data_IF_696621708613
#
_entry.id   IF_696621708613
#
_cell.length_a   1.000
_cell.length_b   1.000
_cell.length_c   1.000
_cell.angle_alpha   90.00
_cell.angle_beta   90.00
_cell.angle_gamma   90.00
#
_symmetry.space_group_name_H-M   'P 1'
#
loop_
_entity.id
_entity.type
_entity.pdbx_description
1 polymer ?
#
# COMPACT_ATOMS: atom_id res chain seq x y z
N UNK A 1 12.78 14.35 13.37
CA UNK A 1 13.05 12.94 12.41
C UNK A 1 11.62 13.27 11.40
N UNK A 2 11.57 13.00 9.78
CA UNK A 2 10.73 12.84 9.22
C UNK A 2 10.12 11.19 9.70
N UNK A 3 8.52 11.37 9.81
CA UNK A 3 8.01 9.88 9.85
C UNK A 3 8.47 9.10 8.83
N UNK A 4 8.10 7.61 9.02
CA UNK A 4 8.59 6.66 7.79
C UNK A 4 7.65 6.75 6.82
N UNK A 5 6.46 7.23 7.33
CA UNK A 5 5.46 7.62 5.97
C UNK A 5 5.48 8.85 5.31
N UNK A 6 6.06 9.78 6.32
CA UNK A 6 6.70 11.32 5.38
C UNK A 6 7.59 10.54 3.86
N UNK A 7 8.82 10.19 4.86
CA UNK A 7 10.27 9.68 4.28
C UNK A 7 9.34 9.00 2.77
N UNK A 8 8.46 8.11 3.13
CA UNK A 8 8.88 6.74 2.09
C UNK A 8 7.05 7.98 0.67
N UNK A 9 6.91 8.87 1.05
CA UNK A 9 5.39 9.55 0.61
C UNK A 9 6.32 10.47 -0.19
N UNK A 10 7.11 11.11 0.28
CA UNK A 10 8.29 11.93 -0.29
C UNK A 10 9.02 10.85 -1.65
N UNK A 11 9.96 10.20 -0.97
CA UNK A 11 10.18 9.09 -2.43
C UNK A 11 9.63 8.82 -3.67
N UNK A 12 8.41 8.25 -3.06
CA UNK A 12 7.67 7.52 -4.21
C UNK A 12 7.20 8.29 -4.72
N UNK A 13 7.03 9.86 -4.46
CA UNK A 13 6.26 10.77 -5.18
C UNK A 13 7.74 11.59 -6.18
N UNK A 14 9.33 11.02 -5.69
CA UNK A 14 10.10 11.99 -6.00
C UNK A 14 11.01 11.21 -7.53
N UNK A 15 10.88 9.82 -7.30
CA UNK A 15 10.99 8.99 -8.11
C UNK A 15 9.93 8.12 -9.08
N UNK A 16 8.89 8.47 -8.68
CA UNK A 16 7.80 7.83 -8.88
C UNK A 16 7.46 6.14 -8.89
N UNK A 17 7.79 5.53 -8.53
CA UNK A 17 8.22 4.43 -7.80
C UNK A 17 7.26 3.59 -6.87
N UNK A 18 7.23 2.55 -6.82
CA UNK A 18 6.29 2.01 -5.20
C UNK A 18 7.73 0.58 -5.43
N UNK A 19 8.88 0.35 -6.06
CA UNK A 19 9.94 -0.27 -5.78
C UNK A 19 10.68 -1.03 -4.60
N UNK A 20 10.07 -1.77 -4.02
CA UNK A 20 10.83 -2.01 -2.89
C UNK A 20 11.94 -3.53 -2.92
N UNK A 21 13.45 -3.07 -2.65
CA UNK A 21 14.67 -3.63 -3.09
C UNK A 21 14.74 -4.83 -2.13
N UNK A 22 14.57 -5.71 -2.08
CA UNK A 22 14.96 -7.05 -1.05
C UNK A 22 16.09 -6.76 -0.81
N UNK A 23 16.90 -6.60 0.39
CA UNK A 23 18.79 -6.94 0.50
C UNK A 23 18.70 -7.90 0.99
N UNK A 24 18.97 -9.45 0.43
CA UNK A 24 18.80 -11.01 1.33
C UNK A 24 20.59 -11.07 0.18
N UNK A 25 21.61 -11.41 1.23
CA UNK A 25 22.73 -12.08 0.45
C UNK A 25 23.01 -13.30 1.07
N UNK A 26 22.43 -13.80 -0.27
CA UNK A 26 22.40 -15.76 -0.08
C UNK A 26 23.51 -16.34 -0.50
N UNK A 27 24.08 -17.00 -0.01
CA UNK A 27 25.82 -18.09 0.41
C UNK A 27 25.61 -18.22 -1.40
N UNK A 28 24.59 -18.18 -2.14
CA UNK A 28 24.89 -18.76 -3.28
C UNK A 28 25.13 -17.47 -4.41
N UNK A 29 25.36 -16.64 -3.72
CA UNK A 29 24.89 -14.71 -4.62
C UNK A 29 26.45 -14.23 -4.53
N UNK A 30 27.05 -15.00 -2.95
CA UNK A 30 28.23 -14.13 -2.12
C UNK A 30 29.30 -14.91 -3.13
N UNK A 31 29.79 -15.67 -3.35
CA UNK A 31 30.32 -16.51 -3.68
C UNK A 31 31.64 -17.47 -2.60
N UNK A 32 31.65 -16.81 -1.41
CA UNK A 32 31.65 -17.06 0.55
C UNK A 32 30.84 -16.37 0.72
N UNK A 33 30.56 -17.32 2.11
CA UNK A 33 29.45 -16.64 3.02
C UNK A 33 30.05 -15.89 4.23
N UNK A 34 30.73 -15.05 3.99
CA UNK A 34 31.34 -14.12 4.97
C UNK A 34 30.75 -12.94 4.55
N UNK A 35 30.71 -12.36 6.14
CA UNK A 35 30.40 -10.58 6.42
C UNK A 35 30.71 -9.87 5.73
N UNK A 36 32.09 -9.64 4.85
CA UNK A 36 32.42 -8.68 3.79
C UNK A 36 31.96 -8.79 2.27
N UNK A 37 31.80 -10.40 1.93
CA UNK A 37 30.75 -10.62 0.77
C UNK A 37 29.90 -10.07 1.07
N UNK A 38 29.13 -10.12 1.92
CA UNK A 38 27.49 -10.26 2.34
C UNK A 38 27.29 -8.25 2.09
N UNK A 39 28.21 -7.35 2.93
CA UNK A 39 28.53 -5.94 3.21
C UNK A 39 28.49 -5.74 1.24
N UNK A 40 30.13 -5.87 0.62
CA UNK A 40 29.84 -5.56 -0.73
C UNK A 40 29.10 -6.11 -1.28
N UNK A 41 28.12 -7.49 -1.70
CA UNK A 41 27.19 -7.26 -2.44
C UNK A 41 25.94 -6.43 -1.89
N UNK A 42 25.64 -6.74 -0.83
CA UNK A 42 24.24 -5.46 -0.53
C UNK A 42 24.66 -4.07 -0.66
N UNK A 43 26.10 -3.31 -0.69
CA UNK A 43 26.45 -1.94 -1.09
C UNK A 43 25.84 -2.03 -2.66
N UNK A 44 26.81 -3.09 -3.26
CA UNK A 44 26.38 -2.52 -4.84
C UNK A 44 24.90 -2.84 -5.26
N UNK A 45 24.59 -3.73 -4.93
CA UNK A 45 22.65 -3.67 -5.01
C UNK A 45 22.27 -2.17 -4.78
N UNK A 46 22.54 -1.48 -3.46
CA UNK A 46 22.29 -0.29 -3.78
C UNK A 46 22.33 0.48 -4.45
N UNK A 47 23.97 0.45 -4.80
CA UNK A 47 24.31 1.82 -5.88
C UNK A 47 22.91 1.63 -7.02
N UNK A 48 23.31 0.55 -7.30
CA UNK A 48 22.43 0.20 -8.82
C UNK A 48 21.08 0.56 -8.39
N UNK A 49 20.80 0.85 -7.83
CA UNK A 49 19.42 0.52 -7.89
C UNK A 49 18.59 1.94 -6.67
N UNK A 50 19.17 2.36 -6.42
CA UNK A 50 19.12 3.63 -5.71
C UNK A 50 18.30 4.82 -6.46
N UNK A 51 18.25 4.98 -7.79
CA UNK A 51 17.20 5.78 -8.63
C UNK A 51 16.39 5.45 -8.98
N UNK A 52 15.60 3.96 -8.41
CA UNK A 52 14.73 3.42 -9.11
C UNK A 52 13.74 3.09 -7.37
N UNK A 53 14.79 2.92 -6.05
CA UNK A 53 14.11 1.90 -5.06
C UNK A 53 13.35 3.34 -4.43
N UNK A 54 11.59 2.82 -4.17
CA UNK A 54 11.23 3.56 -2.89
C UNK A 54 11.53 3.42 -1.96
N UNK A 55 12.12 2.18 -1.22
CA UNK A 55 12.67 1.81 -0.05
C UNK A 55 13.46 0.68 -0.51
N UNK A 56 14.46 -0.10 0.65
CA UNK A 56 14.75 -1.29 0.76
C UNK A 56 14.71 -2.23 2.01
N UNK A 57 14.64 -3.11 1.74
CA UNK A 57 13.90 -3.92 2.53
C UNK A 57 15.24 -5.72 3.28
N UNK A 58 16.09 -4.94 4.20
CA UNK A 58 16.87 -6.56 4.75
C UNK A 58 16.01 -7.47 4.96
N UNK A 59 16.37 -8.76 4.64
CA UNK A 59 15.78 -9.43 5.56
C UNK A 59 16.52 -10.12 6.47
N UNK A 60 16.77 -9.90 7.97
CA UNK A 60 17.24 -10.58 9.08
C UNK A 60 18.21 -11.48 9.19
N UNK A 61 17.37 -12.70 8.55
CA UNK A 61 17.07 -14.27 8.44
C UNK A 61 19.20 -14.12 8.07
N UNK A 62 19.16 -13.22 6.87
CA UNK A 62 20.79 -13.56 6.07
C UNK A 62 21.42 -13.23 6.69
N UNK A 63 21.02 -12.13 7.61
CA UNK A 63 22.38 -11.42 8.36
C UNK A 63 22.61 -12.24 9.93
N UNK A 64 21.73 -12.92 10.21
CA UNK A 64 21.60 -13.38 11.66
C UNK A 64 22.52 -14.95 11.34
N UNK A 65 22.75 -15.25 9.90
CA UNK A 65 23.12 -16.25 9.38
C UNK A 65 25.01 -16.35 9.39
N UNK A 66 25.11 -15.19 9.46
CA UNK A 66 26.58 -14.76 9.25
C UNK A 66 27.14 -14.45 10.83
N UNK A 67 25.79 -14.56 12.17
CA UNK A 67 26.61 -14.26 13.45
C UNK A 67 26.31 -13.09 13.89
N UNK A 68 27.22 -12.40 14.48
CA UNK A 68 27.48 -11.21 15.17
C UNK A 68 28.21 -10.29 13.74
N UNK A 69 28.93 -10.62 13.89
CA UNK A 69 29.51 -9.81 12.63
C UNK A 69 28.72 -9.23 11.21
N UNK A 70 27.67 -10.44 11.01
CA UNK A 70 26.84 -10.43 9.78
C UNK A 70 25.37 -9.17 10.63
N UNK A 71 25.18 -8.98 11.62
CA UNK A 71 24.40 -8.31 12.25
C UNK A 71 25.21 -6.34 12.31
N UNK A 72 26.43 -6.36 12.38
CA UNK A 72 27.39 -5.27 12.45
C UNK A 72 27.30 -5.23 10.83
N UNK A 73 27.47 -5.88 9.93
CA UNK A 73 27.05 -5.73 8.50
C UNK A 73 25.45 -5.10 7.93
N UNK A 74 24.62 -5.65 8.45
CA UNK A 74 23.45 -5.23 8.64
C UNK A 74 23.24 -3.86 9.01
N UNK A 75 23.62 -3.21 10.43
CA UNK A 75 24.02 -2.15 11.05
C UNK A 75 24.44 -1.08 9.90
N UNK A 76 25.68 -1.51 9.65
CA UNK A 76 26.52 -0.73 8.36
C UNK A 76 25.82 -0.31 7.04
N UNK A 77 25.25 -1.08 6.86
CA UNK A 77 24.54 -1.11 5.10
C UNK A 77 23.69 0.19 5.74
N UNK A 78 22.69 0.34 6.68
CA UNK A 78 21.62 1.06 6.77
C UNK A 78 22.04 2.44 7.37
N UNK A 79 23.51 2.63 7.96
CA UNK A 79 24.15 3.70 8.54
C UNK A 79 24.78 4.39 7.66
N UNK A 80 25.56 3.50 6.51
CA UNK A 80 26.83 3.63 5.97
C UNK A 80 26.25 4.12 4.47
N UNK A 81 25.34 3.08 3.74
CA UNK A 81 25.30 3.16 2.42
C UNK A 81 24.14 3.25 2.33
N UNK A 82 22.47 3.37 2.55
CA UNK A 82 21.05 4.01 2.48
C UNK A 82 21.35 5.00 2.77
N UNK A 83 20.87 6.11 1.61
CA UNK A 83 21.32 7.69 2.08
C UNK A 83 19.67 8.03 3.43
N UNK A 84 19.88 8.94 3.94
CA UNK A 84 19.00 9.14 5.08
C UNK A 84 17.59 9.82 4.55
N UNK A 85 17.30 10.04 3.33
CA UNK A 85 15.92 10.18 2.40
C UNK A 85 15.42 9.08 1.69
N UNK A 86 15.97 7.64 2.05
CA UNK A 86 15.61 5.98 1.45
C UNK A 86 14.92 5.25 2.73
N UNK A 87 13.91 5.31 2.95
CA UNK A 87 13.51 4.25 3.22
C UNK A 87 13.88 2.99 4.09
N UNK A 88 13.99 2.10 5.09
CA UNK A 88 14.47 0.60 5.60
C UNK A 88 13.56 0.43 6.38
N UNK A 89 12.70 -1.03 5.65
CA UNK A 89 11.82 -1.59 5.56
C UNK A 89 12.48 -2.73 6.32
N UNK A 90 12.87 -2.98 7.61
CA UNK A 90 13.58 -4.92 8.47
C UNK A 90 12.65 -5.40 8.10
N UNK A 91 12.48 -6.59 7.21
CA UNK A 91 11.92 -7.97 7.10
C UNK A 91 12.66 -8.81 8.59
N UNK A 92 11.90 -8.43 9.57
CA UNK A 92 12.44 -9.38 11.00
C UNK A 92 11.13 -10.36 11.41
N UNK A 93 9.75 -10.12 10.89
CA UNK A 93 8.54 -11.13 11.24
C UNK A 93 8.36 -11.14 12.91
N UNK A 94 9.02 -10.25 13.72
CA UNK A 94 8.57 -10.48 15.23
C UNK A 94 7.57 -10.85 15.63
N UNK A 95 7.45 -10.96 16.97
CA UNK A 95 5.81 -10.97 17.86
C UNK A 95 6.06 -11.50 18.65
N UNK A 96 6.13 -10.92 20.08
CA UNK A 96 6.56 -11.82 21.45
C UNK A 96 5.93 -10.67 22.31
N UNK A 97 6.02 -11.42 23.79
CA UNK A 97 5.09 -10.99 25.00
C UNK A 97 6.08 -9.64 25.64
N UNK A 98 5.59 -8.39 26.07
CA UNK A 98 5.68 -6.99 27.14
C UNK A 98 7.43 -6.79 26.62
N UNK A 99 7.68 -7.44 28.25
CA UNK A 99 8.99 -6.92 28.02
C UNK A 99 10.17 -7.54 26.61
N UNK A 100 9.98 -8.61 26.07
CA UNK A 100 10.39 -9.10 25.35
C UNK A 100 10.45 -8.40 23.93
N UNK A 101 9.25 -8.34 23.29
CA UNK A 101 8.97 -7.41 22.18
C UNK A 101 8.97 -5.84 22.39
N UNK A 102 9.03 -5.45 23.08
CA UNK A 102 10.25 -4.22 23.50
C UNK A 102 11.97 -4.13 23.31
N UNK A 103 12.32 -5.28 23.79
CA UNK A 103 13.25 -5.94 23.47
C UNK A 103 13.96 -5.80 22.09
N UNK A 104 13.01 -6.57 21.59
CA UNK A 104 13.01 -6.41 19.84
C UNK A 104 12.56 -5.07 19.01
N UNK A 105 12.00 -4.14 19.57
CA UNK A 105 11.60 -2.93 19.32
C UNK A 105 13.10 -2.02 19.17
N UNK A 106 13.96 -2.20 20.29
CA UNK A 106 15.06 -1.38 20.38
C UNK A 106 16.21 -1.91 19.62
N UNK A 107 15.97 -3.28 19.22
CA UNK A 107 16.91 -4.20 18.54
C UNK A 107 17.28 -3.11 16.83
N UNK A 108 15.53 -3.34 16.78
CA UNK A 108 15.22 -3.00 15.14
C UNK A 108 15.12 -1.73 14.89
N UNK A 109 14.66 -0.52 15.83
CA UNK A 109 14.85 0.75 15.83
C UNK A 109 15.66 1.39 16.06
N UNK A 110 16.65 0.92 17.28
CA UNK A 110 17.84 2.27 17.81
C UNK A 110 18.99 1.07 17.18
N UNK A 111 19.34 -0.02 17.14
CA UNK A 111 20.61 -0.81 17.45
C UNK A 111 20.50 -1.03 15.67
N UNK A 112 19.48 -1.24 15.22
CA UNK A 112 19.29 -1.51 13.36
C UNK A 112 19.35 0.13 12.88
N UNK A 113 18.94 0.93 13.13
CA UNK A 113 17.90 2.14 12.75
C UNK A 113 17.22 1.99 11.40
N UNK A 114 16.45 0.78 11.61
CA UNK A 114 15.15 0.88 10.82
C UNK A 114 14.11 1.98 11.12
N UNK A 115 13.47 1.84 9.55
CA UNK A 115 12.30 3.30 9.59
C UNK A 115 11.03 2.16 9.89
N UNK A 116 10.79 1.30 9.44
CA UNK A 116 9.78 0.36 9.51
C UNK A 116 10.04 -1.21 9.89
N UNK A 117 9.13 -2.55 10.49
CA UNK A 117 9.40 -3.53 10.77
C UNK A 117 8.72 -4.39 10.37
N UNK A 118 8.42 -6.02 9.92
CA UNK A 118 7.61 -6.94 9.84
C UNK A 118 7.52 -7.50 10.82
N UNK A 119 6.30 -7.58 11.85
CA UNK A 119 5.74 -8.56 12.90
C UNK A 119 4.39 -9.50 12.43
N UNK A 120 4.56 -10.57 13.15
CA UNK A 120 3.37 -11.28 13.41
C UNK A 120 2.21 -10.62 14.25
N UNK A 121 0.83 -10.81 13.63
CA UNK A 121 -0.13 -10.29 14.57
C UNK A 121 -0.83 -11.57 15.29
N UNK A 122 -0.13 -12.79 15.38
CA UNK A 122 -1.22 -14.13 15.97
C UNK A 122 -1.02 -13.82 17.39
N UNK A 123 0.01 -13.73 18.27
CA UNK A 123 -0.07 -13.29 19.50
C UNK A 123 -0.98 -12.36 20.38
N UNK A 124 -1.28 -11.54 19.16
CA UNK A 124 -2.68 -9.96 19.82
C UNK A 124 -1.77 -8.62 20.04
N UNK A 125 -2.65 -8.11 20.17
CA UNK A 125 -2.41 -6.24 19.99
C UNK A 125 -1.22 -6.10 20.96
N UNK A 126 -0.95 -6.54 22.15
CA UNK A 126 -0.03 -6.62 23.27
C UNK A 126 0.81 -6.80 23.14
N UNK A 127 1.42 -8.06 21.94
CA UNK A 127 2.38 -8.39 21.94
C UNK A 127 3.13 -7.85 20.58
N UNK A 128 2.24 -6.76 19.89
CA UNK A 128 3.14 -5.73 18.65
C UNK A 128 3.57 -4.35 19.60
N UNK A 129 2.38 -4.14 20.42
CA UNK A 129 2.46 -2.45 21.23
C UNK A 129 3.00 -2.39 21.27
N UNK A 130 4.17 -2.59 21.82
CA UNK A 130 5.65 -2.56 22.20
C UNK A 130 6.82 -1.75 20.84
N UNK A 131 6.40 -2.05 19.33
CA UNK A 131 7.20 -1.59 18.51
C UNK A 131 5.89 -0.41 18.12
N UNK A 132 4.87 0.24 18.84
CA UNK A 132 4.28 1.03 18.48
C UNK A 132 3.99 1.72 19.42
N UNK A 133 4.74 2.58 20.13
CA UNK A 133 4.47 3.87 21.34
C UNK A 133 5.01 5.00 21.04
N UNK A 134 4.62 5.96 21.48
CA UNK A 134 5.12 7.75 21.53
C UNK A 134 6.85 7.24 21.29
N UNK A 135 7.50 6.93 21.73
CA UNK A 135 8.58 6.72 21.61
C UNK A 135 9.46 6.27 20.23
N UNK A 136 8.58 5.38 19.50
CA UNK A 136 8.50 5.39 18.34
C UNK A 136 7.59 5.67 17.04
N UNK A 137 6.91 7.02 17.27
CA UNK A 137 5.73 7.11 16.40
C UNK A 137 5.98 7.69 15.05
N UNK A 138 7.44 7.79 14.94
CA UNK A 138 8.35 7.97 13.54
C UNK A 138 8.60 6.74 12.60
N UNK A 139 8.42 5.60 13.45
CA UNK A 139 8.57 4.31 12.74
C UNK A 139 6.84 3.46 12.44
N UNK A 140 7.22 2.39 11.51
CA UNK A 140 6.14 1.75 10.49
C UNK A 140 5.95 0.41 10.88
N UNK A 141 5.08 -0.09 10.83
CA UNK A 141 4.59 -1.53 11.39
C UNK A 141 3.81 -2.34 10.51
N UNK A 142 4.45 -3.37 9.67
CA UNK A 142 3.79 -3.88 8.59
C UNK A 142 3.80 -5.66 9.50
N UNK A 143 1.97 -5.96 9.15
CA UNK A 143 1.52 -7.28 9.76
C UNK A 143 1.30 -8.31 8.21
N UNK A 144 1.76 -9.62 9.04
CA UNK A 144 1.62 -10.36 8.23
C UNK A 144 0.01 -10.38 8.34
N UNK A 145 0.08 -10.47 6.93
CA UNK A 145 -1.72 -10.58 6.79
C UNK A 145 -2.09 -11.97 6.02
N UNK A 146 -1.86 -12.33 4.81
CA UNK A 146 -1.99 -13.11 3.71
C UNK A 146 -0.49 -13.44 2.95
N UNK A 147 0.66 -14.43 3.52
CA UNK A 147 1.90 -14.78 2.97
C UNK A 147 1.55 -15.13 1.52
N UNK A 148 2.82 -14.81 0.90
CA UNK A 148 2.81 -15.22 -0.28
C UNK A 148 2.93 -17.10 -0.30
N UNK A 149 3.89 -17.69 0.41
CA UNK A 149 3.82 -19.10 0.52
C UNK A 149 2.63 -19.89 0.35
N UNK A 150 2.74 -21.68 -0.24
CA UNK A 150 1.55 -22.23 -0.99
C UNK A 150 0.85 -22.64 0.79
N UNK A 151 1.35 -22.68 1.93
CA UNK A 151 1.17 -22.91 3.01
C UNK A 151 0.62 -22.06 4.14
N UNK A 152 0.24 -20.71 3.20
CA UNK A 152 -0.43 -19.52 3.78
C UNK A 152 -1.95 -19.92 3.97
N UNK A 153 -2.09 -20.59 3.55
CA UNK A 153 -4.33 -21.31 3.50
C UNK A 153 -3.87 -21.87 4.77
N UNK A 154 -3.47 -22.63 5.54
CA UNK A 154 -3.34 -23.53 6.45
C UNK A 154 -4.05 -23.19 7.49
N UNK A 155 -3.61 -21.94 8.10
CA UNK A 155 -4.47 -21.07 8.56
C UNK A 155 -4.87 -19.41 8.48
N UNK A 156 -4.20 -18.68 7.42
CA UNK A 156 -5.19 -17.33 7.03
C UNK A 156 -6.36 -17.07 6.41
N UNK A 157 -6.33 -18.20 5.52
CA UNK A 157 -7.78 -19.00 4.92
C UNK A 157 -8.79 -19.37 5.69
N UNK A 158 -8.74 -19.36 6.82
CA UNK A 158 -9.76 -20.33 7.64
C UNK A 158 -10.74 -19.73 8.05
N UNK A 159 -12.26 -19.78 7.68
CA UNK A 159 -13.59 -19.27 7.64
C UNK A 159 -13.64 -18.87 9.27
N UNK A 160 -13.73 -17.77 9.39
CA UNK A 160 -14.69 -16.86 10.37
C UNK A 160 -16.22 -17.02 10.70
N UNK A 161 -16.67 -17.31 12.31
CA UNK A 161 -17.88 -17.35 12.38
C UNK A 161 -18.35 -16.14 11.64
N UNK A 162 -17.59 -14.71 11.19
CA UNK A 162 -18.00 -13.68 10.36
C UNK A 162 -18.34 -13.54 9.37
N UNK A 163 -18.05 -14.66 8.51
CA UNK A 163 -18.07 -14.90 6.79
C UNK A 163 -17.16 -14.30 6.29
N UNK A 164 -15.82 -14.23 7.31
CA UNK A 164 -14.43 -13.56 6.42
C UNK A 164 -13.61 -14.27 7.20
N UNK A 165 -12.42 -14.21 6.26
CA UNK A 165 -11.12 -15.13 6.52
C UNK A 165 -10.38 -14.55 7.54
N UNK A 166 -9.16 -15.55 7.91
CA UNK A 166 -8.78 -15.17 9.17
C UNK A 166 -8.00 -13.64 8.74
N UNK A 167 -7.36 -13.65 7.57
CA UNK A 167 -6.28 -13.03 6.70
C UNK A 167 -7.22 -11.46 6.68
N UNK A 168 -8.62 -11.82 6.21
CA UNK A 168 -9.19 -10.74 6.44
C UNK A 168 -9.97 -10.10 7.02
N UNK A 169 -9.66 -11.05 8.32
CA UNK A 169 -10.29 -10.03 10.25
C UNK A 169 -8.22 -9.18 10.43
N UNK A 170 -7.60 -9.97 10.35
CA UNK A 170 -6.67 -9.73 10.41
C UNK A 170 -6.26 -7.86 9.43
N UNK A 171 -6.43 -8.18 8.45
CA UNK A 171 -6.63 -6.50 7.54
C UNK A 171 -7.29 -5.34 8.56
N UNK A 172 -8.68 -6.18 8.89
CA UNK A 172 -9.72 -5.06 9.10
C UNK A 172 -9.13 -4.43 10.91
N UNK A 173 -8.29 -5.67 11.39
CA UNK A 173 -7.56 -5.46 13.33
C UNK A 173 -6.72 -3.86 12.78
N UNK A 174 -5.85 -4.18 11.24
CA UNK A 174 -4.96 -3.52 11.04
C UNK A 174 -5.38 -2.12 11.09
N UNK A 175 -6.27 -2.37 9.97
CA UNK A 175 -6.88 -0.98 9.15
C UNK A 175 -7.76 0.07 9.93
N UNK A 176 -8.53 -0.63 10.75
CA UNK A 176 -9.37 0.08 11.64
C UNK A 176 -9.17 -0.21 12.69
N UNK A 177 -9.34 -1.31 13.52
CA UNK A 177 -9.12 -0.80 15.15
C UNK A 177 -7.67 -0.65 15.89
N UNK A 178 -6.64 -1.16 14.97
CA UNK A 178 -5.21 -1.09 15.80
C UNK A 178 -4.81 0.87 14.82
N UNK A 179 -5.16 1.58 14.08
CA UNK A 179 -4.70 2.10 13.26
C UNK A 179 -6.15 3.30 14.08
N UNK A 180 -6.76 2.96 14.41
CA UNK A 180 -7.51 4.30 15.11
C UNK A 180 -7.23 3.92 17.05
N UNK A 181 -6.56 3.24 17.48
CA UNK A 181 -5.76 3.18 18.85
C UNK A 181 -4.34 4.09 18.67
N UNK A 182 -4.01 4.01 17.57
CA UNK A 182 -2.41 4.67 17.13
C UNK A 182 -2.57 5.30 16.18
N UNK A 183 -3.18 6.84 16.03
CA UNK A 183 -3.46 7.56 15.11
C UNK A 183 -1.97 8.32 14.33
N UNK A 184 -1.05 8.25 15.79
CA UNK A 184 0.38 8.54 15.11
C UNK A 184 1.63 7.64 14.13
N UNK A 185 0.80 6.42 14.20
CA UNK A 185 1.70 5.10 13.67
C UNK A 185 1.18 5.11 12.48
N UNK A 186 2.37 4.72 11.57
CA UNK A 186 1.93 3.98 10.26
C UNK A 186 1.95 2.74 10.07
N UNK A 187 0.62 1.97 9.99
CA UNK A 187 0.45 0.15 10.17
C UNK A 187 0.46 0.05 8.44
N UNK A 188 1.29 -1.12 8.15
CA UNK A 188 0.84 -1.93 7.01
C UNK A 188 0.47 -3.00 7.13
N UNK A 189 0.07 -4.09 6.30
CA UNK A 189 0.29 -5.40 5.86
C UNK A 189 0.95 -6.06 4.64
N UNK A 190 1.24 -7.35 5.38
CA UNK A 190 2.16 -8.17 4.26
C UNK A 190 0.94 -9.19 3.27
N UNK A 191 0.97 -8.76 2.49
CA UNK A 191 -0.25 -9.35 1.30
C UNK A 191 0.64 -9.76 0.58
N UNK A 192 0.66 -11.16 -0.39
CA UNK A 192 1.39 -11.96 -1.04
C UNK A 192 0.43 -11.61 -2.65
N UNK A 193 1.85 -10.84 -3.34
CA UNK A 193 1.48 -10.63 -4.89
C UNK A 193 0.94 -12.07 -5.73
N UNK A 194 1.10 -13.18 -5.53
CA UNK A 194 1.13 -14.62 -5.88
C UNK A 194 -0.57 -14.18 -5.49
N UNK A 195 -1.86 -13.88 -5.04
CA UNK A 195 -3.10 -14.19 -5.07
C UNK A 195 -3.61 -12.46 -5.27
N UNK A 196 -3.93 -12.24 -6.08
CA UNK A 196 -4.54 -10.94 -6.07
C UNK A 196 -5.95 -10.90 -5.98
N UNK A 197 -6.45 -11.94 -5.59
CA UNK A 197 -8.07 -12.32 -5.04
C UNK A 197 -7.81 -11.46 -3.75
N UNK A 198 -7.23 -12.35 -2.91
CA UNK A 198 -7.10 -11.93 -1.13
C UNK A 198 -6.44 -10.88 -1.09
N UNK A 199 -5.58 -10.02 -2.30
CA UNK A 199 -5.31 -8.70 -2.24
C UNK A 199 -6.13 -7.72 -2.30
N UNK A 200 -7.04 -7.80 -3.13
CA UNK A 200 -8.00 -7.37 -3.26
C UNK A 200 -8.88 -7.21 -2.27
N UNK A 201 -9.26 -8.30 -1.24
CA UNK A 201 -10.00 -8.26 -0.56
C UNK A 201 -9.00 -7.74 0.97
N UNK A 202 -7.82 -7.81 0.74
CA UNK A 202 -7.37 -7.11 2.35
C UNK A 202 -6.99 -6.00 2.27
N UNK A 203 -7.07 -5.49 1.11
CA UNK A 203 -7.52 -4.01 0.40
C UNK A 203 -8.28 -2.95 0.73
N UNK A 204 -9.42 -4.14 0.37
CA UNK A 204 -11.40 -3.78 1.29
C UNK A 204 -11.18 -3.45 2.29
N UNK A 205 -10.84 -4.78 3.09
CA UNK A 205 -10.72 -4.86 4.68
C UNK A 205 -10.07 -3.99 5.30
N UNK A 206 -8.55 -3.53 5.12
CA UNK A 206 -7.88 -2.83 5.54
C UNK A 206 -8.41 -0.92 5.27
N UNK A 207 -8.77 -0.62 4.21
CA UNK A 207 -9.19 0.50 3.68
C UNK A 207 -7.98 1.28 3.12
N UNK A 208 -8.26 2.34 2.34
CA UNK A 208 -7.13 2.93 1.37
C UNK A 208 -6.40 3.43 1.88
N UNK A 209 -6.18 3.73 3.33
CA UNK A 209 -4.92 4.64 3.74
C UNK A 209 -4.05 3.98 4.44
N UNK A 210 -4.14 2.61 4.18
CA UNK A 210 -3.05 1.21 4.88
C UNK A 210 -2.17 1.12 4.06
N UNK A 211 -0.87 0.97 4.06
CA UNK A 211 0.26 0.29 2.60
C UNK A 211 0.65 -1.32 2.86
N UNK A 212 0.51 -1.80 1.88
CA UNK A 212 0.56 -3.07 1.53
C UNK A 212 1.38 -3.54 1.00
N UNK A 213 2.83 -4.66 1.57
CA UNK A 213 4.54 -4.82 1.28
C UNK A 213 3.70 -6.09 0.85
N UNK A 214 3.82 -6.25 -0.72
CA UNK A 214 3.09 -7.25 -1.84
C UNK A 214 4.41 -7.91 -2.20
N UNK A 215 4.98 -9.19 -1.34
CA UNK A 215 5.83 -9.89 -1.94
C UNK A 215 5.29 -10.87 -2.79
N UNK A 216 6.12 -11.32 -3.54
CA UNK A 216 5.86 -12.46 -4.52
C UNK A 216 5.90 -12.21 -6.26
N UNK A 217 6.14 -11.00 -6.17
CA UNK A 217 6.32 -10.81 -8.14
C UNK A 217 7.55 -11.47 -8.44
N UNK A 218 7.66 -11.90 -9.58
CA UNK A 218 8.99 -12.06 -9.88
C UNK A 218 9.13 -13.72 -9.86
N UNK A 219 9.99 -14.14 -8.52
CA UNK A 219 10.55 -15.79 -8.26
C UNK A 219 9.69 -16.05 -7.84
N UNK A 220 8.25 -16.11 -7.71
CA UNK A 220 7.18 -17.13 -7.15
C UNK A 220 5.98 -17.08 -7.43
N UNK A 221 6.41 -16.31 -8.86
CA UNK A 221 5.13 -16.05 -9.89
C UNK A 221 4.36 -15.58 -10.09
N UNK A 222 4.11 -14.54 -9.22
CA UNK A 222 3.46 -13.39 -8.95
C UNK A 222 3.27 -12.49 -10.39
N UNK A 223 2.57 -12.20 -10.85
CA UNK A 223 1.77 -10.99 -11.86
C UNK A 223 1.87 -9.89 -11.37
N UNK A 224 2.47 -8.85 -11.67
CA UNK A 224 3.21 -7.25 -11.13
C UNK A 224 1.69 -6.76 -11.62
N UNK A 225 0.88 -6.38 -12.87
CA UNK A 225 0.26 -6.23 -13.15
C UNK A 225 -0.94 -6.08 -12.29
N UNK A 226 -1.12 -7.46 -12.38
CA UNK A 226 -2.53 -7.82 -11.51
C UNK A 226 -2.48 -7.53 -10.11
N UNK A 227 -1.38 -7.86 -9.79
CA UNK A 227 -1.26 -7.71 -8.17
C UNK A 227 -0.98 -6.01 -8.18
N UNK A 228 -0.97 -4.97 -8.65
CA UNK A 228 -1.17 -3.71 -8.53
C UNK A 228 -2.28 -3.23 -8.70
N UNK A 229 -2.73 -3.69 -10.08
CA UNK A 229 -4.15 -3.01 -9.60
C UNK A 229 -5.18 -4.12 -8.37
N UNK A 230 -4.83 -4.93 -8.25
CA UNK A 230 -6.28 -5.50 -7.33
C UNK A 230 -5.55 -4.87 -5.42
N UNK A 231 -4.08 -3.87 -5.69
CA UNK A 231 -3.56 -3.46 -4.29
C UNK A 231 -3.78 -2.54 -3.98
N UNK A 232 -3.08 -1.49 -5.34
CA UNK A 232 -3.32 0.40 -5.21
C UNK A 232 -4.34 0.44 -4.72
N UNK A 233 -4.47 1.72 -4.07
CA UNK A 233 -5.50 2.89 -3.75
C UNK A 233 -5.92 3.23 -4.84
N UNK A 234 -7.16 3.99 -4.66
CA UNK A 234 -7.71 4.91 -5.84
C UNK A 234 -6.53 6.41 -6.41
N UNK A 235 -5.34 6.29 -5.38
CA UNK A 235 -4.51 8.08 -6.05
C UNK A 235 -3.47 7.14 -6.82
N UNK A 236 -3.44 5.51 -7.07
CA UNK A 236 -2.45 4.64 -7.68
C UNK A 236 -0.90 4.95 -6.57
N UNK A 237 -1.45 4.47 -5.25
CA UNK A 237 -0.20 4.22 -4.30
C UNK A 237 -0.71 3.60 -3.26
N UNK A 238 0.05 3.72 -2.15
CA UNK A 238 -0.75 2.62 -0.70
C UNK A 238 -0.04 1.23 -0.74
N UNK A 239 0.89 0.52 -1.50
CA UNK A 239 1.79 -0.68 -1.87
C UNK A 239 3.13 -0.48 -2.36
N UNK A 240 3.80 -1.26 -1.91
CA UNK A 240 5.28 -1.43 -2.05
C UNK A 240 5.56 -2.90 -2.66
N UNK A 241 6.41 -3.14 -3.78
CA UNK A 241 7.00 -4.50 -4.32
C UNK A 241 8.16 -4.82 -4.11
N UNK A 242 8.19 -5.34 -3.22
CA UNK A 242 9.41 -6.03 -2.43
C UNK A 242 10.23 -6.98 -3.81
N UNK A 243 11.08 -7.06 -4.07
CA UNK A 243 12.10 -7.72 -5.13
C UNK A 243 13.32 -7.92 -5.22
N UNK A 244 13.45 -9.05 -4.74
CA UNK A 244 14.97 -9.25 -4.18
C UNK A 244 15.67 -9.91 -5.16
N UNK A 245 15.86 -11.74 -5.10
CA UNK A 245 16.19 -12.37 -6.25
C UNK A 245 15.82 -12.10 -7.69
N UNK A 246 14.83 -11.46 -8.24
CA UNK A 246 14.39 -10.69 -9.24
C UNK A 246 15.36 -10.02 -9.80
N UNK A 247 16.15 -9.19 -9.18
CA UNK A 247 16.66 -7.60 -9.46
C UNK A 247 18.31 -8.51 -8.95
N UNK A 248 18.75 -9.20 -7.67
CA UNK A 248 20.05 -9.33 -7.64
C UNK A 248 20.54 -10.22 -8.30
N UNK A 249 20.07 -11.13 -9.13
CA UNK A 249 20.33 -12.46 -10.09
C UNK A 249 19.88 -12.12 -11.10
N UNK A 250 19.72 -10.59 -11.33
CA UNK A 250 19.94 -10.05 -13.11
C UNK A 250 21.31 -9.81 -13.73
N UNK A 251 21.49 -9.84 -14.84
CA UNK A 251 22.09 -9.62 -15.46
C UNK A 251 23.06 -8.17 -15.67
N UNK A 252 21.90 -6.90 -15.36
CA UNK A 252 21.95 -5.78 -14.94
C UNK A 252 20.48 -5.29 -13.78
N UNK A 253 21.45 -5.44 -12.72
CA UNK A 253 20.13 -5.23 -11.62
C UNK A 253 19.72 -3.43 -11.34
N UNK A 254 20.61 -2.53 -12.24
CA UNK A 254 20.21 -1.44 -12.58
C UNK A 254 18.91 -0.97 -13.63
N UNK A 255 19.44 -2.16 -14.69
CA UNK A 255 18.31 -2.13 -15.80
C UNK A 255 17.21 -2.43 -15.12
N UNK A 256 17.26 -3.66 -14.86
CA UNK A 256 16.05 -4.41 -14.13
C UNK A 256 14.99 -3.66 -13.11
N UNK A 257 15.62 -3.17 -12.39
CA UNK A 257 14.98 -2.12 -11.57
C UNK A 257 13.97 -1.14 -12.04
N UNK A 258 14.69 -0.29 -12.77
CA UNK A 258 14.33 0.49 -13.90
C UNK A 258 13.37 -0.24 -14.72
N UNK A 259 13.35 -1.28 -15.14
CA UNK A 259 12.01 -1.48 -16.10
C UNK A 259 10.90 -1.59 -15.22
N UNK A 260 11.23 -2.26 -14.18
CA UNK A 260 10.04 -2.81 -12.56
C UNK A 260 9.32 -1.16 -12.60
N UNK A 261 9.90 -0.05 -12.40
CA UNK A 261 9.90 0.81 -12.16
C UNK A 261 8.95 1.19 -13.01
N UNK A 262 9.55 1.57 -14.51
CA UNK A 262 8.63 2.06 -15.46
C UNK A 262 7.37 1.06 -15.75
N UNK A 263 7.28 -0.30 -14.74
CA UNK A 263 6.08 -1.41 -15.24
C UNK A 263 5.04 -0.40 -14.18
N UNK A 264 5.54 -0.38 -13.39
CA UNK A 264 4.80 0.31 -11.62
C UNK A 264 4.20 1.42 -12.43
N UNK A 265 5.10 2.42 -12.95
CA UNK A 265 4.27 3.74 -13.18
C UNK A 265 2.91 3.37 -13.91
N UNK A 266 3.29 2.95 -15.15
CA UNK A 266 2.23 2.52 -16.28
C UNK A 266 1.06 2.09 -15.51
N UNK A 267 0.89 1.16 -14.82
CA UNK A 267 -0.22 0.38 -13.77
C UNK A 267 -0.54 1.63 -13.05
N UNK A 268 0.13 2.50 -11.88
CA UNK A 268 -0.28 3.41 -11.15
C UNK A 268 -1.07 4.67 -12.36
N UNK A 269 -0.37 4.94 -13.27
CA UNK A 269 -1.38 5.97 -14.47
C UNK A 269 -3.25 5.25 -15.32
N UNK A 270 -2.90 4.09 -15.03
CA UNK A 270 -4.17 3.04 -15.45
C UNK A 270 -5.39 3.08 -14.27
N UNK A 271 -4.23 2.97 -13.16
CA UNK A 271 -5.10 2.83 -11.66
C UNK A 271 -5.87 4.22 -11.60
N UNK A 272 -5.28 5.83 -11.72
CA UNK A 272 -5.64 6.65 -11.81
C UNK A 272 -6.67 7.07 -12.66
N UNK A 273 -6.05 7.09 -13.74
CA UNK A 273 -7.56 6.87 -15.04
C UNK A 273 -8.80 6.43 -14.50
N UNK A 274 -8.95 5.18 -14.04
CA UNK A 274 -9.56 4.32 -14.11
C UNK A 274 -10.52 4.97 -13.12
N UNK A 275 -9.89 5.09 -12.03
CA UNK A 275 -11.20 5.96 -10.60
C UNK A 275 -11.45 6.77 -11.33
N UNK A 276 -10.46 8.09 -11.61
CA UNK A 276 -11.11 9.51 -12.16
C UNK A 276 -12.78 9.36 -12.89
N UNK A 277 -12.18 8.39 -13.87
CA UNK A 277 -13.33 7.68 -14.53
C UNK A 277 -14.68 7.30 -14.23
N UNK A 278 -14.12 6.38 -13.32
CA UNK A 278 -15.29 5.98 -11.86
C UNK A 278 -16.11 6.82 -11.17
N UNK A 279 -15.03 7.76 -10.36
CA UNK A 279 -15.56 8.63 -9.70
C UNK A 279 -16.75 9.51 -10.43
N UNK A 280 -16.46 10.03 -11.73
CA UNK A 280 -17.47 10.57 -12.90
C UNK A 280 -18.44 9.67 -13.20
N UNK A 281 -18.36 8.61 -12.82
CA UNK A 281 -19.76 7.74 -13.04
C UNK A 281 -20.79 6.95 -11.97
N UNK A 282 -20.22 7.13 -10.94
CA UNK A 282 -20.91 7.34 -9.49
C UNK A 282 -22.25 8.17 -9.05
N UNK A 283 -23.06 8.12 -9.98
CA UNK A 283 -24.35 8.67 -9.78
C UNK A 283 -24.90 8.31 -8.70
N UNK A 284 -25.46 8.79 -7.51
CA UNK A 284 -26.06 7.69 -6.53
C UNK A 284 -27.24 7.44 -7.00
N UNK A 285 -28.39 6.40 -6.47
CA UNK A 285 -29.43 5.97 -6.99
C UNK A 285 -30.71 7.21 -7.03
N UNK A 286 -30.36 8.54 -6.32
CA UNK A 286 -31.36 9.67 -6.29
C UNK A 286 -30.95 10.75 -7.50
N UNK A 287 -29.68 10.74 -7.58
CA UNK A 287 -29.56 11.79 -8.56
C UNK A 287 -29.68 10.89 -9.96
N UNK A 288 -29.67 9.63 -10.02
CA UNK A 288 -29.84 8.75 -11.17
C UNK A 288 -31.68 9.12 -11.73
N UNK A 289 -32.44 9.23 -10.60
CA UNK A 289 -33.63 9.06 -11.03
C UNK A 289 -34.04 10.56 -11.15
N UNK A 290 -33.21 11.66 -10.41
CA UNK A 290 -33.51 13.10 -10.74
C UNK A 290 -33.31 13.46 -12.06
N UNK A 291 -32.22 12.90 -12.60
CA UNK A 291 -31.62 13.08 -14.10
C UNK A 291 -32.80 12.40 -15.07
N UNK A 292 -32.75 11.10 -14.97
CA UNK A 292 -34.12 10.08 -15.68
C UNK A 292 -35.66 11.27 -15.68
N UNK A 293 -35.88 11.67 -14.39
CA UNK A 293 -37.35 12.51 -14.59
C UNK A 293 -36.72 13.81 -15.12
N UNK A 294 -35.25 14.59 -14.92
CA UNK A 294 -35.20 15.69 -15.66
C UNK A 294 -35.49 15.83 -17.41
N UNK A 295 -35.07 14.32 -18.19
CA UNK A 295 -35.55 14.13 -19.24
C UNK A 295 -36.65 13.84 -19.71
N UNK A 296 -37.47 13.15 -18.90
CA UNK A 296 -39.19 13.20 -18.94
C UNK A 296 -39.76 13.95 -18.93
N UNK A 297 -39.84 15.18 -18.34
CA UNK A 297 -40.56 16.50 -18.11
C UNK A 297 -39.53 17.53 -19.08
N UNK A 298 -38.79 16.88 -20.04
CA UNK A 298 -38.28 18.19 -20.81
C UNK A 298 -36.99 19.11 -20.57
N UNK A 299 -36.95 19.06 -19.31
CA UNK A 299 -36.05 19.96 -18.15
C UNK A 299 -34.42 19.91 -18.63
N UNK A 300 -34.12 18.54 -19.09
CA UNK A 300 -33.03 18.32 -19.00
C UNK A 300 -33.44 17.28 -21.02
N UNK A 301 -32.45 18.95 -22.16
CA UNK A 301 -32.41 17.96 -23.30
C UNK A 301 -31.22 17.89 -23.79
N UNK A 302 -30.97 16.96 -24.84
CA UNK A 302 -29.71 16.67 -25.34
C UNK A 302 -29.99 17.06 -26.70
N UNK A 303 -28.83 17.79 -27.22
CA UNK A 303 -28.35 18.16 -28.95
C UNK A 303 -28.07 19.38 -28.79
N UNK A 304 -28.11 20.66 -30.06
CA UNK A 304 -26.81 21.71 -30.20
C UNK A 304 -27.92 23.27 -29.65
N UNK A 305 -27.27 23.80 -28.73
CA UNK A 305 -28.08 24.61 -28.21
C UNK A 305 -26.79 26.23 -28.07
N UNK A 306 -27.52 27.23 -28.41
CA UNK A 306 -26.65 28.44 -28.28
C UNK A 306 -27.32 29.15 -26.95
N UNK A 307 -25.73 29.19 -26.08
CA UNK A 307 -26.66 30.00 -25.00
C UNK A 307 -26.02 31.73 -25.02
N UNK A 308 -27.05 32.06 -23.74
CA UNK A 308 -26.82 33.76 -23.91
C UNK A 308 -25.66 34.28 -24.21
N UNK A 309 -24.08 33.80 -23.65
CA UNK A 309 -23.32 33.47 -23.76
C UNK A 309 -22.45 33.66 -25.38
N UNK A 310 -23.31 33.30 -26.20
CA UNK A 310 -22.81 32.68 -28.00
C UNK A 310 -22.08 31.61 -27.57
N UNK A 311 -22.18 30.60 -26.77
CA UNK A 311 -21.20 29.50 -26.73
C UNK A 311 -22.40 28.44 -26.91
N UNK A 312 -21.95 27.42 -28.44
CA UNK A 312 -22.77 26.26 -28.20
C UNK A 312 -22.65 25.02 -27.04
N UNK A 313 -23.71 24.38 -26.48
CA UNK A 313 -23.97 23.33 -25.48
C UNK A 313 -24.31 21.96 -26.18
N UNK A 314 -24.33 21.47 -25.79
CA UNK A 314 -24.31 19.97 -25.88
C UNK A 314 -25.80 19.41 -25.52
N UNK A 315 -26.23 19.88 -24.20
CA UNK A 315 -27.49 20.26 -23.69
C UNK A 315 -27.68 21.83 -22.88
N UNK A 316 -29.00 21.44 -23.09
CA UNK A 316 -29.85 22.70 -22.26
C UNK A 316 -30.47 22.18 -20.69
N UNK A 317 -30.66 22.79 -20.14
CA UNK A 317 -31.26 22.35 -18.85
C UNK A 317 -32.44 23.72 -18.35
N UNK A 318 -34.08 23.62 -18.38
CA UNK A 318 -34.26 24.67 -17.97
C UNK A 318 -35.45 24.42 -16.96
N UNK A 319 -34.76 24.39 -15.36
CA UNK A 319 -35.53 24.06 -13.85
C UNK A 319 -36.65 25.05 -14.29
N UNK A 320 -37.30 25.69 -14.87
CA UNK A 320 -38.26 26.75 -15.10
C UNK A 320 -40.02 25.66 -15.76
N UNK A 321 -39.13 24.30 -15.98
CA UNK A 321 -40.18 23.30 -16.61
C UNK A 321 -40.07 22.75 -15.36
N UNK A 322 -40.02 22.38 -14.01
CA UNK A 322 -40.46 22.03 -12.87
C UNK A 322 -41.94 22.45 -12.16
N UNK A 323 -42.84 22.90 -13.36
CA UNK A 323 -43.83 23.90 -13.07
C UNK A 323 -45.12 23.20 -12.23
N UNK A 324 -45.16 21.70 -12.15
CA UNK A 324 -46.57 20.82 -11.58
C UNK A 324 -45.89 20.01 -9.99
N UNK A 325 -47.22 19.94 -9.19
CA UNK A 325 -46.71 19.49 -7.92
C UNK A 325 -46.05 18.72 -7.14
N UNK A 326 -46.46 17.78 -8.55
CA UNK A 326 -45.73 16.58 -8.53
C UNK A 326 -44.07 16.40 -8.69
N UNK A 327 -43.82 17.65 -10.23
CA UNK A 327 -42.31 17.89 -9.95
C UNK A 327 -41.67 18.43 -9.13
N UNK A 328 -42.24 20.09 -8.42
CA UNK A 328 -41.14 20.21 -7.24
C UNK A 328 -41.71 18.71 -6.09
N UNK A 329 -42.57 18.28 -5.83
CA UNK A 329 -42.14 17.01 -5.22
C UNK A 329 -41.23 16.66 -5.34
N UNK A 330 -41.18 15.78 -6.46
CA UNK A 330 -39.74 14.58 -6.81
C UNK A 330 -38.22 15.97 -6.74
N UNK A 331 -38.42 17.12 -7.07
CA UNK A 331 -37.65 17.92 -6.91
C UNK A 331 -37.10 18.36 -5.56
N UNK A 332 -38.19 18.16 -4.48
CA UNK A 332 -37.73 18.05 -2.96
C UNK A 332 -37.33 17.14 -2.63
N UNK A 333 -37.33 16.16 -2.95
CA UNK A 333 -37.03 14.41 -2.72
C UNK A 333 -35.55 14.62 -2.64
N UNK A 334 -35.34 15.22 -3.95
CA UNK A 334 -33.45 14.95 -4.88
C UNK A 334 -32.42 15.98 -3.56
N UNK A 335 -33.20 17.02 -3.19
CA UNK A 335 -32.44 18.09 -2.65
C UNK A 335 -32.82 17.41 -1.18
N UNK A 336 -33.53 16.68 -0.10
CA UNK A 336 -33.87 16.35 0.95
C UNK A 336 -32.29 15.38 0.92
N UNK A 337 -32.57 14.59 -0.11
CA UNK A 337 -31.24 13.19 -0.50
C UNK A 337 -30.13 13.84 -0.36
N UNK A 338 -29.87 14.98 -1.42
CA UNK A 338 -28.35 15.43 -1.02
C UNK A 338 -27.98 16.13 0.07
N UNK A 339 -28.88 16.29 0.80
CA UNK A 339 -28.64 17.35 2.41
C UNK A 339 -28.31 16.01 2.69
N UNK A 340 -28.77 15.15 2.98
CA UNK A 340 -28.85 13.79 3.74
C UNK A 340 -27.52 12.88 2.96
N UNK A 341 -27.13 13.33 2.63
CA UNK A 341 -25.94 12.46 1.94
C UNK A 341 -24.61 13.73 2.17
N UNK A 342 -24.53 14.41 2.86
CA UNK A 342 -23.38 15.31 2.83
C UNK A 342 -23.79 15.18 3.73
N UNK A 343 -21.66 15.16 3.60
CA UNK A 343 -21.22 15.62 5.15
C UNK A 343 -20.77 16.89 5.59
N UNK A 344 -21.21 17.80 4.71
CA UNK A 344 -21.07 19.63 4.94
C UNK A 344 -22.12 20.74 5.19
N UNK A 345 -22.77 19.83 6.66
CA UNK A 345 -23.99 20.35 7.19
C UNK A 345 -23.96 20.48 8.78
#
# INVERSE_FOLDING_TARGET
MSSFQEKLERRVTSINSLLCVGLDPHEQELGSATPDAAFTFCKTLIIQTLPYAACYKPNAAFFEALGDEGLKVLRRIVEEVIPDDVPVLLDCKRGDIGSTAAAYADAAYQHIGADAVTLSPLMGWDSVAPFITEKYSSKGAFFLCKTSNPGSKDFLELDLKSNATLYEYIAQLVGQKWSSQTPFATLGLVVGATDPVALRAARKAAGNKVWILAPGVGAQGGNLSEALQAGLNAEGTGMLIPVSRGISKAENPSATAKELQEQIEVCRKQVREQTSLSSASSILPYQKEFLEFSLEQGVLKFGSFVLKSGRTSPYFFNAGLFATGTALFKLGKAYASTIMNSSSL
#
